data_IF_345941517141
#
_entry.id   IF_345941517141
#
_cell.length_a   1.000
_cell.length_b   1.000
_cell.length_c   1.000
_cell.angle_alpha   90.00
_cell.angle_beta   90.00
_cell.angle_gamma   90.00
#
_symmetry.space_group_name_H-M   'P 1'
#
loop_
_entity.id
_entity.type
_entity.pdbx_description
1 polymer ?
#
# COMPACT_ATOMS: atom_id res chain seq x y z
N UNK A 1 5.15 -3.83 6.35
CA UNK A 1 5.11 -4.70 5.32
C UNK A 1 3.59 -5.12 5.91
N UNK A 2 2.93 -4.90 4.79
CA UNK A 2 1.64 -6.03 5.09
C UNK A 2 1.41 -6.91 3.61
N UNK A 3 -0.04 -7.55 3.88
CA UNK A 3 -0.01 -8.67 2.55
C UNK A 3 -1.56 -8.56 2.72
N UNK A 4 -2.04 -8.99 1.32
CA UNK A 4 -3.96 -9.00 1.44
C UNK A 4 -4.12 -8.85 -0.36
N UNK A 5 -4.98 -9.46 -0.85
CA UNK A 5 -5.65 -9.35 -2.01
C UNK A 5 -6.12 -7.73 -2.66
N UNK A 6 -4.92 -7.24 -3.18
CA UNK A 6 -5.09 -6.12 -3.22
C UNK A 6 -5.87 -5.37 -4.80
N UNK A 7 -5.62 -6.48 -5.72
CA UNK A 7 -6.33 -6.33 -7.20
C UNK A 7 -7.52 -7.07 -7.38
N UNK A 8 -8.23 -8.03 -6.07
CA UNK A 8 -8.94 -8.83 -6.22
C UNK A 8 -8.90 -9.84 -7.33
N UNK A 9 -7.91 -10.48 -7.59
CA UNK A 9 -7.49 -11.76 -8.30
C UNK A 9 -7.31 -12.92 -7.37
N UNK A 10 -7.63 -13.35 -6.49
CA UNK A 10 -7.55 -13.92 -4.91
C UNK A 10 -6.27 -14.54 -5.08
N UNK A 11 -5.22 -14.07 -5.10
CA UNK A 11 -4.00 -13.82 -4.90
C UNK A 11 -3.31 -12.98 -3.84
N UNK A 12 -2.56 -12.94 -2.90
CA UNK A 12 -1.95 -12.70 -2.12
C UNK A 12 -1.13 -11.41 -2.72
N UNK A 13 -1.12 -10.31 -2.33
CA UNK A 13 -0.09 -9.07 -3.06
C UNK A 13 0.82 -8.92 -1.34
N UNK A 14 1.64 -8.44 -1.53
CA UNK A 14 2.59 -8.09 -1.01
C UNK A 14 3.27 -6.23 -0.95
N UNK A 15 2.75 -5.09 0.16
CA UNK A 15 2.73 -4.13 -0.29
C UNK A 15 3.44 -3.19 1.53
N UNK A 16 4.52 -3.14 1.09
CA UNK A 16 5.93 -2.56 1.66
C UNK A 16 5.99 -1.27 1.46
N UNK A 17 5.95 -0.30 2.99
CA UNK A 17 6.22 0.98 3.20
C UNK A 17 7.66 1.53 3.02
N UNK A 18 8.41 1.99 2.40
CA UNK A 18 9.69 2.47 2.18
C UNK A 18 9.58 3.93 2.37
N UNK A 19 10.10 4.06 3.88
CA UNK A 19 10.73 5.48 4.31
C UNK A 19 11.68 6.27 3.34
N UNK A 20 12.69 5.25 3.25
CA UNK A 20 13.79 5.32 2.40
C UNK A 20 13.44 6.53 0.90
N UNK A 21 12.51 6.24 0.63
CA UNK A 21 12.23 6.93 -1.00
C UNK A 21 10.97 6.97 -1.07
N UNK A 22 10.12 7.89 0.21
CA UNK A 22 9.05 8.11 -0.04
C UNK A 22 7.79 7.32 -0.54
N UNK A 23 7.95 5.99 -0.47
CA UNK A 23 6.75 5.57 -1.14
C UNK A 23 6.19 4.13 -0.92
N UNK A 24 5.68 3.45 -1.45
CA UNK A 24 5.39 2.48 -1.16
C UNK A 24 5.46 1.65 -2.53
N UNK A 25 5.90 0.01 -2.50
CA UNK A 25 6.24 -0.93 -3.13
C UNK A 25 4.94 -1.55 -3.25
N UNK A 26 4.32 -2.56 -4.44
CA UNK A 26 3.13 -3.70 -4.33
C UNK A 26 4.22 -4.12 -4.91
N UNK A 27 3.84 -5.62 -4.84
CA UNK A 27 4.08 -6.75 -5.66
C UNK A 27 3.24 -7.48 -5.58
N UNK A 28 2.68 -7.83 -6.85
CA UNK A 28 1.46 -8.46 -7.16
C UNK A 28 1.69 -10.37 -7.34
N UNK A 29 0.83 -10.81 -6.49
CA UNK A 29 0.81 -12.18 -6.36
C UNK A 29 0.26 -13.36 -7.54
N UNK A 30 0.77 -14.33 -7.92
CA UNK A 30 0.40 -14.86 -9.08
C UNK A 30 -0.27 -16.43 -8.61
N UNK A 31 -0.67 -17.10 -9.46
CA UNK A 31 -1.47 -18.26 -9.09
C UNK A 31 -0.20 -19.34 -8.90
N UNK A 32 0.92 -19.30 -9.13
CA UNK A 32 2.05 -20.37 -8.97
C UNK A 32 2.97 -19.75 -7.53
N UNK A 33 2.48 -18.54 -6.60
CA UNK A 33 3.27 -18.78 -5.46
C UNK A 33 4.45 -17.51 -5.89
N UNK A 34 4.35 -17.06 -6.85
CA UNK A 34 5.38 -15.77 -7.36
C UNK A 34 4.84 -14.36 -7.17
N UNK A 35 5.97 -13.25 -7.23
CA UNK A 35 5.62 -12.22 -7.23
C UNK A 35 5.84 -11.60 -8.45
N UNK A 36 5.51 -10.69 -8.74
CA UNK A 36 5.64 -9.93 -10.36
C UNK A 36 6.62 -8.99 -9.78
N UNK A 37 7.23 -7.57 -10.53
CA UNK A 37 7.94 -6.96 -10.34
C UNK A 37 7.27 -6.10 -9.19
N UNK A 38 8.14 -5.26 -8.36
CA UNK A 38 7.64 -3.81 -7.97
C UNK A 38 7.26 -2.89 -8.49
N UNK A 39 5.85 -2.36 -7.82
CA UNK A 39 5.76 -1.39 -8.72
C UNK A 39 5.34 -0.23 -7.53
N UNK A 40 6.28 1.08 -7.50
CA UNK A 40 6.23 2.00 -6.85
C UNK A 40 5.12 2.97 -6.95
N UNK A 41 4.42 3.34 -6.12
CA UNK A 41 3.71 4.51 -5.77
C UNK A 41 4.34 5.62 -4.62
N UNK A 42 4.91 6.63 -5.20
CA UNK A 42 5.32 7.89 -4.70
C UNK A 42 4.22 8.35 -3.43
N UNK A 43 4.29 8.52 -2.48
CA UNK A 43 3.37 9.64 -1.13
C UNK A 43 3.69 11.10 -1.48
N UNK A 44 4.67 11.85 -1.93
CA UNK A 44 4.83 13.29 -1.53
C UNK A 44 6.21 13.09 -1.33
N UNK A 45 6.89 14.18 -1.15
CA UNK A 45 8.24 14.67 -1.02
C UNK A 45 8.61 15.02 0.56
N UNK A 46 9.25 13.86 1.70
CA UNK A 46 9.53 14.66 3.25
C UNK A 46 8.59 13.54 4.03
N UNK A 47 7.67 12.17 3.06
CA UNK A 47 6.91 11.50 3.80
C UNK A 47 7.57 10.21 4.08
N UNK A 48 7.48 9.57 5.08
CA UNK A 48 7.73 8.45 5.61
C UNK A 48 6.93 7.31 6.19
N UNK A 49 6.15 6.91 5.21
CA UNK A 49 5.18 6.16 5.30
C UNK A 49 6.06 4.88 6.28
N UNK A 50 5.36 4.62 7.91
CA UNK A 50 5.70 3.54 8.44
C UNK A 50 4.29 2.34 8.65
N UNK A 51 3.36 2.57 8.91
CA UNK A 51 2.89 1.66 9.04
C UNK A 51 1.32 1.41 7.89
N UNK A 52 1.00 0.56 7.61
CA UNK A 52 0.07 0.19 6.14
C UNK A 52 -1.30 -1.06 6.50
N UNK A 53 -2.22 -0.34 6.63
CA UNK A 53 -2.92 -0.95 6.73
C UNK A 53 -4.29 -1.51 5.82
N UNK A 54 -4.75 -2.60 5.37
CA UNK A 54 -6.00 -3.21 4.54
C UNK A 54 -6.91 -3.55 5.45
N UNK A 55 -8.34 -2.73 4.05
CA UNK A 55 -9.38 -3.03 4.64
C UNK A 55 -10.50 -2.64 4.22
N UNK A 56 -11.51 -3.20 3.58
CA UNK A 56 -12.51 -2.63 2.90
C UNK A 56 -13.10 -1.45 3.82
N UNK A 57 -12.94 -0.32 3.50
CA UNK A 57 -13.49 0.94 4.84
C UNK A 57 -14.92 1.58 4.07
N UNK A 58 -14.94 1.26 3.05
CA UNK A 58 -15.97 2.24 1.54
C UNK A 58 -17.48 1.03 1.67
N UNK A 59 -17.09 -0.08 1.95
CA UNK A 59 -18.11 -1.65 1.33
C UNK A 59 -18.44 -1.54 -0.03
N UNK A 60 -17.39 -2.30 -0.23
CA UNK A 60 -17.43 -2.20 -1.89
C UNK A 60 -16.44 -3.06 -2.48
N UNK A 61 -16.39 -4.43 -1.05
CA UNK A 61 -15.74 -5.46 -1.78
C UNK A 61 -14.52 -5.60 -1.57
N UNK A 62 -13.69 -4.52 -1.85
CA UNK A 62 -12.76 -4.33 -2.30
C UNK A 62 -11.70 -3.49 -1.73
N UNK A 63 -10.25 -4.15 -1.19
CA UNK A 63 -9.39 -3.62 -0.03
C UNK A 63 -9.25 -2.58 -0.43
N UNK A 64 -9.46 -1.74 0.54
CA UNK A 64 -8.78 -0.34 0.58
C UNK A 64 -7.30 -0.08 1.78
N UNK A 65 -6.38 0.87 0.94
CA UNK A 65 -4.75 1.17 2.16
C UNK A 65 -5.08 1.91 2.45
N UNK A 66 -4.94 1.96 3.44
CA UNK A 66 -4.30 3.16 5.02
C UNK A 66 -3.06 3.06 5.38
N UNK A 67 -2.55 4.22 4.81
CA UNK A 67 -0.57 4.26 5.02
C UNK A 67 -0.83 5.45 6.45
N UNK A 68 -0.34 5.33 7.06
CA UNK A 68 0.43 6.15 8.47
C UNK A 68 1.75 6.72 7.67
N UNK A 69 2.32 8.28 7.97
CA UNK A 69 3.40 8.30 7.43
C UNK A 69 3.25 9.59 8.67
N UNK A 70 5.22 9.54 9.22
CA UNK A 70 5.68 10.69 9.78
C UNK A 70 6.03 12.14 8.76
N UNK A 71 5.24 13.41 8.86
CA UNK A 71 5.37 14.25 7.66
C UNK A 71 6.65 15.20 8.58
N UNK A 72 7.57 15.96 7.56
CA UNK A 72 8.14 16.78 8.43
C UNK A 72 6.93 17.99 8.75
N UNK A 73 5.77 18.19 8.31
CA UNK A 73 5.04 19.57 8.27
C UNK A 73 3.34 18.82 9.18
N UNK A 74 2.96 17.24 9.29
CA UNK A 74 1.96 17.10 9.82
C UNK A 74 1.60 15.83 9.98
N UNK A 75 0.94 15.07 10.59
CA UNK A 75 0.21 13.84 10.25
C UNK A 75 -0.33 13.53 9.00
N UNK A 76 0.03 13.68 8.20
CA UNK A 76 -0.57 13.54 7.09
C UNK A 76 -1.28 12.39 7.18
N UNK A 77 -2.57 11.93 7.70
CA UNK A 77 -3.31 10.52 7.39
C UNK A 77 -3.36 10.85 5.69
N UNK A 78 -2.46 9.74 4.49
CA UNK A 78 -2.81 10.10 3.63
C UNK A 78 -3.84 8.95 3.58
N UNK A 79 -5.61 9.28 3.33
CA UNK A 79 -6.08 8.12 2.96
C UNK A 79 -6.34 8.70 1.56
N UNK A 80 -5.40 7.34 1.07
CA UNK A 80 -5.84 7.48 -0.64
C UNK A 80 -6.33 6.57 -0.92
N UNK A 81 -7.73 6.40 -1.39
CA UNK A 81 -8.68 5.41 -1.82
C UNK A 81 -8.51 5.74 -3.54
N UNK A 82 -8.86 4.16 -4.02
CA UNK A 82 -9.19 4.22 -5.41
C UNK A 82 -7.92 3.55 -6.78
N UNK A 83 -7.79 2.49 -6.90
CA UNK A 83 -9.09 2.17 -7.98
C UNK A 83 -9.42 0.44 -7.43
#
# INVERSE_FOLDING_TARGET
VTVGDLNNDNYLDIIIANSGTSNIFILYGYPNGTFGNETSYPLGYGSLPYSIALTDLNQDERMDMVIACYGTDNIDTLVKMCI
#
